data_IF_213402041985
#
_entry.id   IF_213402041985
#
_cell.length_a   1.000
_cell.length_b   1.000
_cell.length_c   1.000
_cell.angle_alpha   90.00
_cell.angle_beta   90.00
_cell.angle_gamma   90.00
#
_symmetry.space_group_name_H-M   'P 1'
#
loop_
_entity.id
_entity.type
_entity.pdbx_description
1 polymer ?
#
# COMPACT_ATOMS: atom_id res chain seq x y z
N UNK A 1 -3.34 -6.35 -32.80
CA UNK A 1 -4.45 -7.25 -31.92
C UNK A 1 -4.06 -7.84 -31.49
N UNK A 2 -3.51 -9.19 -31.98
CA UNK A 2 -2.85 -10.31 -31.62
C UNK A 2 -1.85 -10.02 -30.17
N UNK A 3 -0.66 -8.84 -30.65
CA UNK A 3 0.28 -8.85 -29.74
C UNK A 3 -0.24 -7.99 -28.15
N UNK A 4 -1.38 -7.18 -28.95
CA UNK A 4 -2.30 -6.97 -27.45
C UNK A 4 -3.08 -7.91 -26.48
N UNK A 5 -3.54 -9.11 -27.38
CA UNK A 5 -3.92 -10.38 -26.41
C UNK A 5 -2.66 -11.37 -26.35
N UNK A 6 -2.04 -11.03 -26.31
CA UNK A 6 -0.70 -11.98 -25.92
C UNK A 6 -0.04 -11.23 -24.37
N UNK A 7 0.05 -9.66 -24.95
CA UNK A 7 0.74 -8.85 -23.63
C UNK A 7 -0.37 -9.44 -22.31
N UNK A 8 -1.08 -10.02 -22.80
CA UNK A 8 -2.30 -10.14 -21.42
C UNK A 8 -3.31 -9.13 -21.21
N UNK A 9 -4.21 -9.35 -22.00
CA UNK A 9 -5.33 -8.47 -21.81
C UNK A 9 -5.70 -8.29 -20.06
N UNK A 10 -5.59 -9.77 -19.53
CA UNK A 10 -6.01 -9.73 -17.86
C UNK A 10 -5.03 -9.80 -17.12
N UNK A 11 -3.58 -10.01 -17.75
CA UNK A 11 -2.43 -9.65 -16.85
C UNK A 11 -1.52 -8.44 -17.01
N UNK A 12 -2.01 -7.05 -17.80
CA UNK A 12 -1.43 -6.13 -18.43
C UNK A 12 -0.65 -5.54 -17.23
N UNK A 13 -1.30 -5.54 -15.89
CA UNK A 13 -0.85 -4.54 -14.87
C UNK A 13 -0.09 -4.79 -14.01
N UNK A 14 -0.06 -6.99 -14.64
CA UNK A 14 1.50 -7.52 -13.75
C UNK A 14 2.77 -7.22 -14.29
N UNK A 15 2.45 -7.17 -16.15
CA UNK A 15 3.50 -7.52 -16.58
C UNK A 15 4.52 -6.20 -16.67
N UNK A 16 5.86 -6.31 -16.98
CA UNK A 16 6.66 -4.83 -17.30
C UNK A 16 6.15 -4.31 -18.72
N UNK A 17 5.43 -3.09 -18.79
CA UNK A 17 4.80 -2.92 -20.36
C UNK A 17 5.77 -2.34 -21.09
N UNK A 18 5.58 -3.18 -22.47
CA UNK A 18 6.58 -3.12 -23.53
C UNK A 18 6.48 -1.82 -24.20
N UNK A 19 6.99 -1.05 -25.02
CA UNK A 19 7.44 0.30 -25.26
C UNK A 19 5.64 -0.21 -26.49
N UNK A 20 5.24 -1.06 -27.15
CA UNK A 20 4.34 -0.71 -27.90
C UNK A 20 2.55 -0.68 -26.92
N UNK A 21 2.82 -1.56 -26.38
CA UNK A 21 1.39 -1.34 -25.22
C UNK A 21 1.25 0.12 -24.65
N UNK A 22 2.75 0.22 -24.39
CA UNK A 22 2.62 1.97 -23.52
C UNK A 22 1.98 2.87 -24.48
N UNK A 23 2.47 2.78 -25.81
CA UNK A 23 1.93 3.43 -27.29
C UNK A 23 0.72 3.27 -27.51
N UNK A 24 -0.01 2.29 -27.37
CA UNK A 24 -1.20 1.86 -27.32
C UNK A 24 -2.29 2.40 -26.02
N UNK A 25 -1.68 2.24 -24.91
CA UNK A 25 -2.26 2.39 -23.77
C UNK A 25 -2.06 4.48 -23.68
N UNK A 26 -1.23 5.24 -24.36
CA UNK A 26 -1.06 6.29 -24.37
C UNK A 26 -1.92 7.09 -25.30
N UNK A 27 -2.42 6.26 -26.69
CA UNK A 27 -3.24 6.30 -27.52
C UNK A 27 -5.15 6.35 -27.10
N UNK A 28 -4.97 5.24 -26.16
CA UNK A 28 -6.43 4.86 -25.91
C UNK A 28 -6.68 5.49 -24.43
N UNK A 29 -5.95 6.21 -23.75
CA UNK A 29 -5.95 7.56 -22.75
C UNK A 29 -6.59 8.29 -23.32
N UNK A 30 -5.50 8.99 -24.15
CA UNK A 30 -5.93 10.22 -24.86
C UNK A 30 -7.20 10.40 -25.93
N UNK A 31 -7.87 9.30 -26.57
CA UNK A 31 -9.38 9.06 -26.82
C UNK A 31 -10.37 9.28 -25.97
N UNK A 32 -9.90 8.96 -25.23
CA UNK A 32 -11.13 8.52 -23.94
C UNK A 32 -11.35 9.65 -22.90
N UNK A 33 -9.90 10.09 -22.46
CA UNK A 33 -9.96 11.85 -22.08
C UNK A 33 -10.51 12.54 -22.78
N UNK A 34 -10.24 12.60 -24.32
CA UNK A 34 -11.13 13.77 -24.83
C UNK A 34 -12.43 13.30 -25.13
N UNK A 35 -13.07 11.97 -25.03
CA UNK A 35 -14.57 11.85 -24.90
C UNK A 35 -15.33 12.14 -23.66
N UNK A 36 -14.44 12.17 -22.40
CA UNK A 36 -14.77 12.23 -21.14
C UNK A 36 -14.74 14.18 -20.93
N UNK A 37 -13.92 14.37 -21.57
CA UNK A 37 -13.85 16.25 -21.39
C UNK A 37 -15.20 16.55 -22.35
N UNK A 38 -15.67 16.16 -23.57
CA UNK A 38 -16.41 16.49 -24.10
C UNK A 38 -17.93 16.48 -23.27
N UNK A 39 -18.04 15.41 -22.97
CA UNK A 39 -19.24 15.44 -21.72
C UNK A 39 -19.05 15.90 -20.38
N UNK A 40 -18.03 16.38 -19.62
CA UNK A 40 -17.82 17.69 -18.67
C UNK A 40 -18.44 18.77 -19.57
N UNK A 41 -17.66 18.98 -20.26
CA UNK A 41 -17.92 20.61 -21.40
C UNK A 41 -19.00 20.68 -21.41
N UNK A 42 -20.16 19.37 -21.84
CA UNK A 42 -22.05 20.19 -21.78
C UNK A 42 -22.16 19.83 -20.33
N UNK A 43 -21.95 19.30 -19.24
CA UNK A 43 -22.46 19.02 -18.19
C UNK A 43 -21.91 20.50 -17.74
N UNK A 44 -20.56 21.35 -17.84
CA UNK A 44 -20.69 22.55 -17.71
C UNK A 44 -21.50 23.65 -18.13
N UNK A 45 -21.81 23.46 -19.29
CA UNK A 45 -22.54 24.46 -20.17
C UNK A 45 -23.75 24.32 -19.75
N UNK A 46 -24.31 23.32 -19.04
CA UNK A 46 -26.17 22.95 -17.66
C UNK A 46 -25.56 23.62 -16.79
N UNK A 47 -24.66 24.48 -16.42
CA UNK A 47 -24.35 24.81 -14.99
C UNK A 47 -24.07 23.46 -13.70
N UNK A 48 -24.01 22.71 -14.14
CA UNK A 48 -23.92 21.42 -13.40
C UNK A 48 -22.76 21.10 -13.06
N UNK A 49 -22.17 20.60 -12.10
CA UNK A 49 -20.91 20.04 -11.67
C UNK A 49 -20.54 18.33 -12.32
N UNK A 50 -19.82 18.29 -12.60
CA UNK A 50 -19.64 16.54 -13.21
C UNK A 50 -18.27 15.91 -12.03
N UNK A 51 -18.93 14.91 -11.74
CA UNK A 51 -18.35 13.74 -10.91
C UNK A 51 -18.46 12.27 -11.73
N UNK A 52 -17.15 11.32 -11.66
CA UNK A 52 -17.15 10.49 -12.08
C UNK A 52 -17.13 9.44 -11.26
N UNK A 53 -17.31 8.03 -11.62
CA UNK A 53 -17.35 7.58 -11.00
C UNK A 53 -15.86 6.52 -10.71
N UNK A 54 -14.67 6.38 -10.21
CA UNK A 54 -13.65 5.37 -10.59
C UNK A 54 -13.94 4.29 -10.23
N UNK A 55 -14.48 3.53 -11.49
CA UNK A 55 -14.42 2.00 -11.33
C UNK A 55 -12.83 1.73 -11.38
N UNK A 56 -12.23 0.46 -11.01
CA UNK A 56 -11.13 0.36 -10.70
C UNK A 56 -9.97 0.45 -11.47
N UNK A 57 -10.26 0.30 -12.99
CA UNK A 57 -8.93 0.31 -14.22
C UNK A 57 -9.59 0.69 -15.25
N UNK A 58 -10.38 1.50 -15.65
CA UNK A 58 -10.54 2.33 -16.57
C UNK A 58 -9.61 2.81 -17.59
N UNK A 59 -8.77 2.30 -18.27
CA UNK A 59 -7.95 3.22 -19.34
C UNK A 59 -8.05 4.62 -20.05
N UNK A 60 -7.76 4.73 -19.76
CA UNK A 60 -8.09 6.47 -20.08
C UNK A 60 -8.88 7.74 -18.97
N UNK A 61 -9.29 7.14 -18.20
CA UNK A 61 -9.73 7.57 -17.09
C UNK A 61 -9.01 7.54 -15.75
N UNK A 62 -7.69 6.74 -15.47
CA UNK A 62 -7.16 6.48 -14.58
C UNK A 62 -6.32 8.08 -13.88
N UNK A 63 -6.80 8.45 -12.27
CA UNK A 63 -6.75 9.98 -11.87
C UNK A 63 -4.77 10.01 -12.38
N UNK A 64 -4.01 8.93 -11.91
CA UNK A 64 -3.03 9.63 -11.65
C UNK A 64 -2.17 9.99 -13.19
N UNK A 65 -2.83 9.63 -14.34
CA UNK A 65 -2.38 9.85 -15.61
C UNK A 65 -2.40 11.07 -15.84
N UNK A 66 -1.76 11.59 -16.75
CA UNK A 66 -1.10 13.21 -17.24
C UNK A 66 -2.89 13.74 -17.94
N UNK A 67 -3.21 12.91 -18.75
CA UNK A 67 -4.64 12.93 -19.40
C UNK A 67 -5.52 12.94 -18.36
N UNK A 68 -5.85 12.78 -17.56
CA UNK A 68 -6.74 13.04 -16.20
C UNK A 68 -7.31 14.14 -15.73
N UNK A 69 -6.25 14.98 -16.11
CA UNK A 69 -6.16 16.38 -15.26
C UNK A 69 -7.02 17.32 -16.55
N UNK A 70 -6.76 17.11 -17.97
CA UNK A 70 -7.39 17.42 -18.90
C UNK A 70 -8.90 17.47 -19.29
N UNK A 71 -9.28 16.47 -18.55
CA UNK A 71 -11.33 16.16 -18.46
C UNK A 71 -11.66 17.10 -17.79
N UNK A 72 -11.11 17.84 -16.27
CA UNK A 72 -11.78 18.89 -16.08
C UNK A 72 -12.95 18.31 -14.50
N UNK A 73 -12.99 17.32 -14.67
CA UNK A 73 -13.99 16.85 -13.62
C UNK A 73 -14.05 18.20 -12.23
N UNK A 74 -15.33 18.12 -11.90
CA UNK A 74 -14.81 18.41 -10.09
C UNK A 74 -15.08 17.67 -9.44
N UNK A 75 -15.34 16.18 -9.34
CA UNK A 75 -15.02 15.49 -8.22
C UNK A 75 -14.81 13.68 -8.70
N UNK A 76 -14.41 13.44 -7.85
CA UNK A 76 -14.32 11.44 -8.18
C UNK A 76 -14.76 11.08 -7.38
N UNK A 77 -15.68 9.96 -7.21
CA UNK A 77 -16.36 9.18 -6.82
C UNK A 77 -15.65 7.89 -6.34
N UNK A 78 -15.10 6.60 -5.49
CA UNK A 78 -14.46 5.46 -5.44
C UNK A 78 -15.11 4.46 -3.98
N UNK A 79 -14.70 3.34 -4.46
CA UNK A 79 -14.91 2.63 -3.23
C UNK A 79 -13.90 2.95 -1.61
N UNK A 80 -14.57 2.65 -0.89
CA UNK A 80 -14.07 2.31 0.47
C UNK A 80 -13.94 1.28 1.22
N UNK A 81 -14.02 0.34 0.70
CA UNK A 81 -13.68 -0.73 1.23
C UNK A 81 -12.46 -1.22 1.87
N UNK A 82 -11.21 -0.49 1.95
CA UNK A 82 -10.21 -0.56 2.38
C UNK A 82 -9.79 0.28 2.48
N UNK A 83 -7.88 0.73 3.20
CA UNK A 83 -7.28 1.55 3.19
C UNK A 83 -7.10 2.12 2.07
N UNK A 84 -6.47 1.08 1.15
CA UNK A 84 -5.38 1.01 -0.11
C UNK A 84 -6.57 2.20 -1.42
N UNK A 85 -7.84 1.21 -1.22
CA UNK A 85 -9.07 2.03 -2.33
C UNK A 85 -9.17 3.55 -1.62
N UNK A 86 -9.24 4.07 -0.44
CA UNK A 86 -9.62 5.32 -0.32
C UNK A 86 -7.92 5.72 -0.28
N UNK A 87 -6.91 5.27 0.12
CA UNK A 87 -5.67 5.91 -0.86
C UNK A 87 -5.56 6.42 -1.87
N UNK A 88 -6.12 5.32 -2.80
CA UNK A 88 -6.38 5.94 -4.03
C UNK A 88 -7.18 6.80 -4.56
N UNK A 89 -7.89 7.62 -3.86
CA UNK A 89 -9.18 7.87 -3.79
C UNK A 89 -8.14 9.40 -3.58
N UNK A 90 -7.93 10.08 -2.41
CA UNK A 90 -7.42 10.81 -1.59
C UNK A 90 -6.48 11.24 -2.23
N UNK A 91 -5.76 10.47 -2.78
CA UNK A 91 -3.96 10.93 -3.90
C UNK A 91 -4.26 11.78 -5.16
N UNK A 92 -5.98 11.81 -5.55
CA UNK A 92 -5.98 12.20 -6.97
C UNK A 92 -6.02 13.54 -6.96
N UNK A 93 -5.41 14.45 -8.01
CA UNK A 93 -5.22 15.74 -7.96
C UNK A 93 -5.97 16.50 -9.27
N UNK A 94 -6.34 17.32 -8.91
CA UNK A 94 -7.23 18.11 -10.27
C UNK A 94 -8.50 18.44 -9.93
N UNK A 95 -9.14 18.02 -8.97
CA UNK A 95 -10.61 17.41 -8.47
C UNK A 95 -10.80 18.43 -7.88
N UNK A 96 -12.14 19.21 -7.64
CA UNK A 96 -12.21 20.02 -6.32
C UNK A 96 -12.59 19.64 -5.15
N UNK A 97 -13.10 18.06 -5.31
CA UNK A 97 -13.29 17.25 -4.01
C UNK A 97 -13.07 15.77 -4.48
N UNK A 98 -12.73 14.47 -3.18
CA UNK A 98 -13.16 13.57 -3.68
C UNK A 98 -13.85 12.75 -2.53
N UNK A 99 -14.68 11.79 -3.33
CA UNK A 99 -15.79 11.19 -2.48
C UNK A 99 -15.67 9.77 -2.39
N UNK A 100 -15.55 9.16 -0.67
CA UNK A 100 -15.82 7.72 -0.85
C UNK A 100 -17.55 7.22 -1.36
N UNK A 101 -17.72 6.03 -1.36
CA UNK A 101 -18.81 5.43 -1.36
C UNK A 101 -18.57 4.28 -0.30
N UNK A 102 -19.22 4.07 1.09
CA UNK A 102 -19.43 3.19 2.11
C UNK A 102 -20.37 1.90 1.49
N UNK A 103 -20.07 0.81 1.22
CA UNK A 103 -20.64 -0.59 1.40
C UNK A 103 -21.00 0.17 -0.56
N UNK A 104 -20.11 0.14 -1.44
CA UNK A 104 -20.47 0.39 -2.64
C UNK A 104 -21.21 -0.71 -3.87
N UNK A 105 -20.74 -1.85 -3.67
CA UNK A 105 -21.15 -2.73 -4.42
C UNK A 105 -22.08 -4.22 -4.36
N UNK A 106 -22.04 -5.32 -5.10
CA UNK A 106 -22.58 -6.18 -4.96
C UNK A 106 -24.20 -6.29 -4.08
N UNK A 107 -24.74 -5.78 -4.65
CA UNK A 107 -26.26 -5.35 -3.38
C UNK A 107 -26.88 -6.62 -3.30
N UNK A 108 -26.77 -7.78 -4.29
CA UNK A 108 -27.41 -9.53 -3.82
C UNK A 108 -26.48 -9.53 -2.50
N UNK A 109 -24.89 -9.48 -3.13
CA UNK A 109 -24.40 -10.01 -1.99
C UNK A 109 -24.63 -9.79 -0.54
N UNK A 110 -24.77 -9.15 -0.89
CA UNK A 110 -24.49 -7.97 1.09
C UNK A 110 -26.25 -8.18 1.57
N UNK A 111 -27.38 -7.54 0.81
CA UNK A 111 -28.61 -7.16 1.13
C UNK A 111 -28.96 -7.94 1.02
N UNK A 112 -29.55 -9.61 1.27
CA UNK A 112 -30.52 -10.46 1.36
C UNK A 112 -30.78 -11.03 2.67
N UNK A 113 -31.90 -11.81 2.30
CA UNK A 113 -32.46 -12.61 3.47
C UNK A 113 -31.13 -13.65 4.71
N UNK A 114 -31.03 -13.15 5.79
CA UNK A 114 -29.60 -13.91 6.25
C UNK A 114 -28.36 -12.97 5.66
N UNK A 115 -28.34 -12.41 5.11
CA UNK A 115 -26.95 -11.17 4.90
C UNK A 115 -26.80 -10.23 6.46
N UNK A 116 -25.47 -10.21 6.62
CA UNK A 116 -25.67 -8.82 7.49
C UNK A 116 -24.72 -7.68 6.79
N UNK A 117 -25.64 -7.00 6.37
CA UNK A 117 -24.74 -5.70 5.88
C UNK A 117 -24.08 -4.49 7.05
N UNK A 118 -24.29 -5.27 8.12
CA UNK A 118 -23.72 -3.85 9.14
C UNK A 118 -22.53 -4.64 9.66
N UNK A 119 -22.22 -5.95 9.55
CA UNK A 119 -20.80 -6.58 9.99
C UNK A 119 -19.58 -5.94 8.93
N UNK A 120 -20.59 -6.19 7.41
CA UNK A 120 -19.39 -5.72 6.37
C UNK A 120 -19.19 -3.90 6.50
N UNK A 121 -20.42 -3.29 6.65
CA UNK A 121 -19.81 -1.84 7.18
C UNK A 121 -19.12 -1.60 8.20
N UNK A 122 -18.99 -2.48 9.07
CA UNK A 122 -17.86 -2.35 10.54
C UNK A 122 -16.93 -2.45 9.90
N UNK A 123 -16.49 -4.07 8.94
CA UNK A 123 -15.46 -3.88 8.86
C UNK A 123 -14.75 -3.10 7.32
N UNK A 124 -15.33 -2.76 6.49
CA UNK A 124 -15.34 -1.51 5.77
C UNK A 124 -14.32 -0.16 6.81
N UNK A 125 -14.98 0.61 7.70
CA UNK A 125 -15.04 1.22 7.84
C UNK A 125 -13.83 1.76 8.88
N UNK A 126 -13.72 0.73 9.86
CA UNK A 126 -12.67 0.47 10.71
C UNK A 126 -11.18 -0.02 9.89
N UNK A 127 -10.98 -0.58 8.69
CA UNK A 127 -9.92 -0.16 7.63
C UNK A 127 -9.85 1.35 6.69
N UNK A 128 -11.15 2.05 6.52
CA UNK A 128 -11.50 2.83 5.53
C UNK A 128 -10.53 4.03 6.84
N UNK A 129 -11.23 4.04 7.98
CA UNK A 129 -10.93 5.23 8.97
C UNK A 129 -9.54 5.01 8.99
N UNK A 130 -8.52 4.62 9.18
CA UNK A 130 -6.82 4.84 9.09
C UNK A 130 -6.19 5.34 7.77
N UNK A 131 -7.18 4.73 6.99
CA UNK A 131 -6.50 6.48 5.80
C UNK A 131 -6.84 7.38 5.58
N UNK A 132 -8.27 7.21 6.30
CA UNK A 132 -8.65 8.71 6.34
C UNK A 132 -8.27 9.82 7.39
N UNK A 133 -7.85 9.33 8.50
CA UNK A 133 -6.55 9.51 9.61
C UNK A 133 -5.39 10.18 8.98
N UNK A 134 -4.59 10.01 8.26
CA UNK A 134 -3.96 9.74 7.05
C UNK A 134 -4.25 11.19 6.00
N UNK A 135 -4.65 10.52 5.41
CA UNK A 135 -4.93 11.48 4.40
C UNK A 135 -6.59 11.60 4.17
N UNK A 136 -7.42 12.57 4.48
CA UNK A 136 -8.86 12.63 4.21
C UNK A 136 -9.04 12.75 2.94
N UNK A 137 -10.64 12.05 2.63
CA UNK A 137 -11.30 12.71 1.44
C UNK A 137 -12.17 13.00 1.97
N UNK A 138 -13.05 14.19 0.62
CA UNK A 138 -13.70 15.15 1.33
C UNK A 138 -15.36 15.00 1.81
N UNK A 139 -15.91 14.07 1.19
CA UNK A 139 -16.92 13.24 1.64
C UNK A 139 -17.13 11.64 1.73
N UNK A 140 -18.45 11.27 2.31
CA UNK A 140 -18.48 9.67 2.21
C UNK A 140 -19.88 9.90 2.47
N UNK A 141 -20.45 8.67 1.93
CA UNK A 141 -21.88 8.41 1.69
C UNK A 141 -21.68 6.87 1.63
N UNK A 142 -23.49 6.51 1.64
CA UNK A 142 -23.57 5.01 0.92
C UNK A 142 -23.65 5.03 -0.55
N UNK A 143 -23.15 4.07 -1.13
CA UNK A 143 -22.79 4.59 -2.46
C UNK A 143 -23.74 3.37 -3.23
N UNK A 144 -25.01 2.99 -2.71
CA UNK A 144 -25.68 1.45 -3.54
C UNK A 144 -27.00 1.99 -3.42
N UNK A 145 -28.08 0.98 -4.22
CA UNK A 145 -29.70 1.53 -3.88
C UNK A 145 -30.33 1.44 -2.48
N UNK A 146 -30.60 2.68 -2.48
CA UNK A 146 -31.47 2.91 -0.76
C UNK A 146 -32.53 2.49 -1.16
N UNK A 147 -33.41 1.90 -2.05
CA UNK A 147 -34.57 1.10 -1.71
C UNK A 147 -34.32 -0.15 -1.34
N UNK A 148 -32.65 -1.00 -1.66
CA UNK A 148 -32.21 -2.39 -0.80
C UNK A 148 -32.31 -1.93 0.77
N UNK A 149 -31.09 -0.93 0.30
CA UNK A 149 -30.61 -0.10 2.03
C UNK A 149 -31.67 -0.30 2.73
N UNK A 150 -32.81 0.24 2.37
CA UNK A 150 -33.79 0.81 3.44
C UNK A 150 -34.66 -0.67 4.07
N UNK A 151 -34.24 -1.63 3.57
CA UNK A 151 -35.09 -2.94 4.07
C UNK A 151 -34.12 -3.62 5.02
N UNK A 152 -33.00 -3.05 5.67
CA UNK A 152 -32.23 -3.39 6.93
C UNK A 152 -31.99 -1.41 7.55
N UNK A 153 -32.71 -1.95 8.45
CA UNK A 153 -32.82 -0.18 9.50
C UNK A 153 -31.56 0.14 10.30
N UNK A 154 -30.86 -1.17 10.82
CA UNK A 154 -29.79 -1.19 11.63
C UNK A 154 -28.55 -0.97 10.57
N UNK A 155 -28.55 -0.96 9.27
CA UNK A 155 -27.63 -0.74 8.29
C UNK A 155 -27.45 0.77 8.47
N UNK A 156 -28.84 1.50 8.09
CA UNK A 156 -29.11 2.46 7.70
C UNK A 156 -28.34 3.65 9.07
N UNK A 157 -28.83 2.90 10.13
CA UNK A 157 -28.49 3.61 11.52
C UNK A 157 -27.05 4.07 11.49
N UNK A 158 -26.48 2.61 11.08
CA UNK A 158 -25.50 2.36 11.38
C UNK A 158 -24.03 3.31 10.25
N UNK A 159 -24.85 3.58 8.80
CA UNK A 159 -24.14 4.66 8.25
C UNK A 159 -24.49 5.87 8.81
N UNK A 160 -25.33 6.38 9.10
CA UNK A 160 -25.63 7.77 9.63
C UNK A 160 -24.75 7.59 10.93
N UNK A 161 -24.38 7.06 11.38
CA UNK A 161 -23.09 6.81 12.85
C UNK A 161 -21.99 7.08 11.93
N UNK A 162 -21.57 6.69 11.01
CA UNK A 162 -20.52 6.23 10.01
C UNK A 162 -20.30 8.00 9.74
N UNK A 163 -21.27 8.26 9.16
CA UNK A 163 -21.15 10.32 8.44
C UNK A 163 -20.95 10.63 9.63
N UNK A 164 -21.39 10.70 10.91
CA UNK A 164 -21.39 11.57 11.77
C UNK A 164 -19.50 11.65 12.13
N UNK A 165 -19.43 10.33 12.17
CA UNK A 165 -18.05 10.33 12.86
C UNK A 165 -17.41 11.07 12.19
N UNK A 166 -17.25 10.75 10.34
CA UNK A 166 -16.26 11.29 9.29
C UNK A 166 -16.80 12.37 9.50
N UNK A 167 -17.66 13.17 9.74
CA UNK A 167 -17.85 14.71 9.95
C UNK A 167 -17.25 15.01 10.85
N UNK A 168 -17.26 14.69 12.18
CA UNK A 168 -16.27 15.17 13.28
C UNK A 168 -15.21 14.75 12.64
N UNK A 169 -14.39 13.62 12.87
CA UNK A 169 -12.70 13.77 12.16
C UNK A 169 -12.39 14.45 11.06
N UNK A 170 -13.42 15.00 9.85
CA UNK A 170 -12.95 15.81 8.93
C UNK A 170 -12.64 17.35 9.64
N UNK A 171 -13.51 17.75 10.27
CA UNK A 171 -13.54 18.83 10.62
C UNK A 171 -12.60 19.54 11.61
N UNK A 172 -12.10 18.18 12.24
CA UNK A 172 -10.88 18.36 13.28
C UNK A 172 -9.34 17.84 12.19
N UNK A 173 -9.25 17.64 11.41
CA UNK A 173 -8.33 17.17 10.61
C UNK A 173 -8.42 18.05 9.03
N UNK A 174 -9.37 18.69 8.44
CA UNK A 174 -9.15 19.07 7.27
C UNK A 174 -8.49 20.21 7.26
N UNK A 175 -7.39 20.32 6.17
CA UNK A 175 -6.35 21.38 5.89
C UNK A 175 -4.92 21.31 6.98
N UNK A 176 -4.95 20.06 7.72
CA UNK A 176 -3.78 19.80 8.54
C UNK A 176 -3.07 18.75 7.52
N UNK A 177 -1.65 18.32 8.04
CA UNK A 177 -0.95 17.40 7.38
C UNK A 177 -0.38 16.34 8.89
N UNK A 178 -0.57 15.49 9.21
CA UNK A 178 -0.73 13.94 10.60
C UNK A 178 0.68 14.04 10.36
N UNK A 179 1.76 13.95 11.68
CA UNK A 179 3.09 13.65 11.86
C UNK A 179 3.32 12.55 11.09
N UNK A 180 4.34 12.43 10.17
CA UNK A 180 4.83 11.72 10.11
C UNK A 180 6.68 11.66 10.25
N UNK A 181 7.08 9.94 11.14
CA UNK A 181 7.89 9.86 10.98
C UNK A 181 8.98 9.53 10.34
N UNK A 182 8.79 8.92 8.88
CA UNK A 182 10.00 9.05 7.93
C UNK A 182 9.28 8.95 6.74
N UNK A 183 10.06 9.03 5.21
CA UNK A 183 9.58 9.10 4.04
C UNK A 183 9.85 8.17 3.49
N UNK A 184 8.75 7.26 2.89
CA UNK A 184 8.66 5.58 2.37
C UNK A 184 8.46 5.71 1.14
N UNK A 185 8.90 5.27 0.35
CA UNK A 185 8.86 5.20 -1.29
C UNK A 185 8.34 3.91 -1.71
N UNK A 186 7.17 3.55 -2.20
CA UNK A 186 7.07 2.12 -3.00
C UNK A 186 7.51 2.23 -4.54
N UNK A 187 8.35 1.36 -4.69
CA UNK A 187 9.10 1.18 -6.16
C UNK A 187 8.09 0.26 -6.89
N UNK A 188 7.85 0.98 -8.21
CA UNK A 188 7.19 0.22 -8.98
C UNK A 188 7.25 0.73 -10.34
N UNK A 189 6.70 -0.13 -11.68
CA UNK A 189 6.68 0.33 -12.99
C UNK A 189 5.99 1.56 -13.44
N UNK A 190 4.94 2.12 -12.37
CA UNK A 190 4.42 3.06 -13.10
C UNK A 190 4.05 4.74 -11.98
N UNK A 191 5.22 4.50 -11.01
CA UNK A 191 5.52 6.01 -9.95
C UNK A 191 4.02 5.94 -9.28
N UNK A 192 3.14 5.32 -9.40
CA UNK A 192 1.50 5.69 -8.68
C UNK A 192 1.14 4.12 -7.97
N UNK A 193 0.02 4.33 -7.42
CA UNK A 193 -0.67 3.91 -6.91
C UNK A 193 -1.69 3.44 -7.92
N UNK A 194 -2.05 2.34 -7.77
CA UNK A 194 -3.10 1.39 -9.18
C UNK A 194 -3.67 0.31 -8.25
N UNK A 195 -4.72 0.32 -8.86
CA UNK A 195 -6.02 -0.50 -8.11
C UNK A 195 -5.53 -1.76 -9.20
N UNK A 196 -5.99 -2.82 -8.33
CA UNK A 196 -5.35 -4.24 -9.26
C UNK A 196 -6.59 -4.96 -9.66
N UNK A 197 -7.15 -5.07 -10.59
CA UNK A 197 -8.43 -5.96 -10.89
C UNK A 197 -8.19 -6.06 -12.40
N UNK A 198 -7.82 -6.65 -12.98
CA UNK A 198 -8.71 -6.90 -14.33
C UNK A 198 -9.96 -7.31 -14.23
N UNK A 199 -11.00 -6.42 -14.43
CA UNK A 199 -12.32 -6.33 -14.26
C UNK A 199 -13.60 -7.70 -14.56
N UNK A 200 -12.31 -8.24 -15.54
CA UNK A 200 -13.34 -9.81 -15.69
C UNK A 200 -12.56 -10.96 -14.77
N UNK A 201 -11.57 -10.99 -13.95
CA UNK A 201 -10.87 -12.09 -13.83
C UNK A 201 -10.18 -11.80 -12.49
N UNK A 202 -10.61 -10.27 -11.63
CA UNK A 202 -9.67 -10.21 -10.78
C UNK A 202 -10.74 -10.68 -9.31
N UNK A 203 -11.72 -11.28 -9.06
CA UNK A 203 -12.50 -12.49 -8.39
C UNK A 203 -11.69 -13.49 -8.02
N UNK A 204 -10.90 -14.05 -9.01
CA UNK A 204 -10.37 -15.19 -8.89
C UNK A 204 -9.01 -15.36 -9.04
N UNK A 205 -8.29 -14.35 -9.30
CA UNK A 205 -6.67 -14.47 -9.71
C UNK A 205 -5.96 -13.14 -8.69
N UNK A 206 -6.20 -12.22 -8.78
CA UNK A 206 -6.11 -11.06 -7.76
C UNK A 206 -5.53 -11.35 -6.74
N UNK A 207 -5.93 -11.64 -5.84
CA UNK A 207 -5.38 -12.12 -4.16
C UNK A 207 -4.52 -12.85 -4.15
N UNK A 208 -4.34 -13.78 -4.74
CA UNK A 208 -3.46 -14.81 -4.95
C UNK A 208 -2.30 -14.33 -5.51
N UNK A 209 -2.06 -13.68 -6.37
CA UNK A 209 -0.78 -12.71 -7.06
C UNK A 209 -0.16 -11.46 -6.54
N UNK A 210 -0.71 -11.07 -5.45
CA UNK A 210 -0.48 -9.80 -4.87
C UNK A 210 -0.87 -9.37 -3.42
N UNK A 211 -0.65 -10.64 -2.67
CA UNK A 211 -1.30 -10.49 -1.37
C UNK A 211 -0.02 -9.35 -0.99
N UNK A 212 0.87 -9.56 -1.11
CA UNK A 212 2.17 -8.71 -0.17
C UNK A 212 2.26 -7.48 -0.62
N UNK A 213 1.81 -7.21 -2.15
CA UNK A 213 2.09 -6.06 -2.37
C UNK A 213 0.64 -5.30 -1.94
N UNK A 214 -0.81 -5.71 -1.80
CA UNK A 214 -1.94 -4.97 -1.23
C UNK A 214 -1.56 -5.10 0.44
N UNK A 215 -1.01 -6.06 0.55
CA UNK A 215 -0.58 -6.24 2.23
C UNK A 215 0.32 -4.95 2.52
N UNK A 216 1.06 -4.73 2.10
CA UNK A 216 2.22 -3.42 2.53
C UNK A 216 1.48 -2.37 2.25
N UNK A 217 0.77 -1.90 0.94
CA UNK A 217 -0.24 -0.93 0.86
C UNK A 217 -1.41 -0.71 2.10
N UNK A 218 -1.97 -1.71 2.40
CA UNK A 218 -3.28 -1.70 3.49
C UNK A 218 -2.09 -0.88 4.47
N UNK A 219 -1.04 -1.72 5.26
CA UNK A 219 -0.08 -1.08 6.32
C UNK A 219 0.36 -0.39 6.44
N UNK A 220 0.82 0.25 5.66
CA UNK A 220 1.07 1.53 4.79
C UNK A 220 0.21 2.95 5.12
N UNK A 221 -1.13 2.12 4.91
CA UNK A 221 -2.69 2.98 4.91
C UNK A 221 -2.66 3.96 5.64
N UNK A 222 -2.52 3.44 7.59
CA UNK A 222 -2.57 3.86 8.12
C UNK A 222 -1.48 4.01 9.34
N UNK A 223 0.06 3.97 8.57
CA UNK A 223 1.21 4.23 9.08
C UNK A 223 1.62 5.41 9.66
N UNK A 224 1.96 6.22 10.63
CA UNK A 224 2.42 7.26 10.60
C UNK A 224 4.17 7.52 9.64
N UNK A 225 3.84 7.21 8.03
CA UNK A 225 5.01 7.81 7.32
C UNK A 225 4.37 8.80 5.87
N UNK A 226 5.17 9.38 5.54
CA UNK A 226 4.99 10.02 4.25
C UNK A 226 5.41 9.10 2.94
N UNK A 227 4.23 8.61 2.75
CA UNK A 227 4.16 7.21 1.56
C UNK A 227 4.57 8.10 0.12
N UNK A 228 5.28 7.90 -0.88
CA UNK A 228 5.34 8.33 -2.33
C UNK A 228 5.39 7.19 -2.43
N UNK A 229 5.10 7.17 -4.26
CA UNK A 229 4.89 5.89 -4.91
C UNK A 229 6.20 6.31 -6.32
N UNK A 230 7.36 5.92 -6.60
CA UNK A 230 8.67 6.08 -7.52
C UNK A 230 8.26 4.88 -8.85
N UNK A 231 8.72 5.50 -10.03
CA UNK A 231 8.99 4.52 -10.94
C UNK A 231 10.60 4.58 -11.34
N UNK A 232 11.39 3.17 -11.96
CA UNK A 232 12.42 3.32 -12.40
C UNK A 232 12.38 4.02 -13.80
N UNK A 233 11.19 4.54 -14.33
CA UNK A 233 11.94 5.58 -14.79
C UNK A 233 12.09 6.66 -14.17
N UNK A 234 11.31 7.22 -13.04
CA UNK A 234 11.79 8.65 -12.50
C UNK A 234 13.04 8.36 -12.42
N UNK A 235 13.68 7.51 -11.27
CA UNK A 235 15.02 7.20 -11.25
C UNK A 235 16.06 7.13 -11.94
N UNK A 236 15.57 6.81 -13.48
CA UNK A 236 16.71 7.29 -14.28
C UNK A 236 16.43 8.27 -14.62
N UNK A 237 15.65 8.84 -14.88
CA UNK A 237 15.57 10.59 -15.30
C UNK A 237 15.62 11.49 -14.14
N UNK A 238 16.21 11.17 -12.97
CA UNK A 238 16.65 12.04 -11.41
C UNK A 238 17.05 11.26 -11.03
N UNK A 239 17.82 10.30 -10.43
CA UNK A 239 18.54 9.61 -9.60
C UNK A 239 18.66 10.60 -8.14
N UNK A 240 18.51 11.88 -8.00
CA UNK A 240 18.57 12.84 -6.39
C UNK A 240 17.09 12.41 -6.24
N UNK A 241 16.14 11.97 -6.68
CA UNK A 241 14.82 12.17 -6.12
C UNK A 241 15.08 11.56 -4.89
N UNK A 242 15.58 9.97 -4.83
CA UNK A 242 16.60 9.40 -3.88
C UNK A 242 16.58 10.16 -2.54
N UNK A 243 17.77 11.03 -2.52
CA UNK A 243 18.04 11.88 -1.70
C UNK A 243 17.14 12.35 -0.45
N UNK A 244 15.72 12.89 -1.26
CA UNK A 244 14.67 13.25 -0.24
C UNK A 244 14.02 11.51 0.71
N UNK A 245 14.26 10.56 0.87
CA UNK A 245 13.52 9.38 0.79
C UNK A 245 14.24 8.51 1.82
N UNK A 246 14.00 8.45 2.95
CA UNK A 246 14.56 7.90 3.90
C UNK A 246 14.30 6.09 3.71
N UNK A 247 13.68 5.36 3.57
CA UNK A 247 13.64 4.13 3.23
C UNK A 247 12.76 3.88 1.57
N UNK A 248 12.97 3.09 0.91
CA UNK A 248 12.53 2.84 -0.23
C UNK A 248 11.77 0.75 -0.03
N UNK A 249 10.50 0.69 -0.21
CA UNK A 249 10.30 -0.58 -0.41
C UNK A 249 9.76 -1.50 -1.97
N UNK A 250 10.39 -2.59 -2.41
CA UNK A 250 10.32 -3.34 -3.65
C UNK A 250 9.19 -4.52 -3.02
N UNK A 251 8.17 -4.76 -3.69
CA UNK A 251 7.21 -6.20 -3.20
C UNK A 251 6.57 -6.20 -4.22
N UNK A 252 6.19 -7.52 -4.26
CA UNK A 252 5.46 -8.45 -5.15
C UNK A 252 6.50 -9.84 -6.07
N UNK A 253 6.22 -10.10 -7.28
CA UNK A 253 6.45 -11.37 -7.75
C UNK A 253 7.90 -11.04 -8.74
N UNK A 254 8.96 -11.94 -8.80
CA UNK A 254 9.73 -11.55 -10.26
C UNK A 254 9.10 -11.12 -11.27
N UNK A 255 9.84 -10.20 -12.77
CA UNK A 255 9.16 -10.19 -13.65
C UNK A 255 7.96 -9.35 -14.00
N UNK A 256 7.58 -8.60 -12.81
CA UNK A 256 5.68 -8.40 -12.69
C UNK A 256 6.27 -6.57 -12.47
N UNK A 257 5.66 -5.93 -13.01
CA UNK A 257 5.40 -4.18 -12.70
C UNK A 257 5.14 -3.87 -11.48
N UNK A 258 5.19 -4.73 -10.68
CA UNK A 258 5.35 -4.70 -9.38
C UNK A 258 7.11 -4.36 -8.68
N UNK A 259 7.77 -5.38 -9.03
CA UNK A 259 8.85 -5.45 -8.73
C UNK A 259 9.81 -5.02 -9.92
N UNK A 260 9.92 -4.53 -11.44
CA UNK A 260 10.51 -4.26 -12.04
C UNK A 260 10.53 -4.88 -13.52
N UNK A 261 10.89 -6.23 -12.77
CA UNK A 261 11.49 -6.75 -14.03
C UNK A 261 12.74 -6.49 -14.86
N UNK A 262 12.52 -6.12 -16.12
CA UNK A 262 13.99 -6.00 -16.95
C UNK A 262 13.79 -4.41 -17.05
N UNK A 263 13.84 -3.85 -15.95
CA UNK A 263 14.05 -2.23 -15.47
C UNK A 263 15.67 -2.99 -14.87
N UNK A 264 15.78 -4.00 -14.26
CA UNK A 264 16.89 -4.58 -13.38
C UNK A 264 18.23 -4.63 -14.03
N UNK A 265 17.98 -4.83 -15.56
CA UNK A 265 19.34 -4.64 -16.67
C UNK A 265 19.58 -3.47 -16.70
N UNK A 266 19.09 -2.25 -16.20
CA UNK A 266 19.50 -1.26 -16.30
C UNK A 266 20.46 -1.09 -15.18
N UNK A 267 21.99 -0.28 -15.65
CA UNK A 267 22.76 -0.18 -14.18
C UNK A 267 22.88 1.08 -13.76
N UNK A 268 21.94 1.95 -14.55
CA UNK A 268 21.78 3.18 -14.06
C UNK A 268 21.06 3.15 -12.57
N UNK A 269 20.19 2.41 -12.72
CA UNK A 269 18.70 2.30 -12.11
C UNK A 269 19.31 1.40 -10.37
N UNK A 270 20.27 0.40 -11.08
CA UNK A 270 20.73 -0.64 -9.42
C UNK A 270 21.88 0.10 -8.99
N UNK A 271 22.62 0.98 -9.83
CA UNK A 271 23.30 1.52 -9.06
C UNK A 271 23.03 2.50 -8.35
N UNK A 272 21.75 3.27 -8.85
CA UNK A 272 21.67 4.76 -7.75
C UNK A 272 20.83 4.12 -6.43
N UNK A 273 19.79 3.07 -6.72
CA UNK A 273 19.62 2.58 -5.73
C UNK A 273 20.78 1.36 -4.52
N UNK A 274 21.23 0.93 -4.97
CA UNK A 274 22.90 0.48 -4.04
C UNK A 274 23.46 1.85 -3.73
N UNK A 275 24.08 2.71 -4.58
CA UNK A 275 24.63 4.18 -4.00
C UNK A 275 23.35 4.86 -2.57
N UNK A 276 22.13 4.82 -2.75
CA UNK A 276 21.31 5.03 -2.20
C UNK A 276 21.16 4.51 -0.73
N UNK A 277 21.17 3.54 -0.87
CA UNK A 277 21.20 2.09 0.58
C UNK A 277 23.33 2.32 1.22
N UNK A 278 23.87 2.51 0.37
CA UNK A 278 25.33 2.66 0.91
C UNK A 278 25.48 3.77 1.08
N UNK A 279 25.04 4.65 1.37
CA UNK A 279 25.07 5.90 1.77
C UNK A 279 24.36 6.46 3.05
N UNK A 280 23.27 5.28 3.27
CA UNK A 280 23.19 5.39 4.56
C UNK A 280 20.95 5.06 4.59
N UNK A 281 20.92 5.30 3.11
CA UNK A 281 19.10 4.83 2.82
C UNK A 281 18.55 3.54 3.55
N UNK A 282 17.05 3.07 3.67
CA UNK A 282 16.89 1.78 3.79
C UNK A 282 16.67 1.35 2.55
N UNK A 283 16.55 -0.16 2.51
CA UNK A 283 15.61 -0.91 1.46
C UNK A 283 15.08 -2.04 1.92
N UNK A 284 13.80 -1.86 2.14
CA UNK A 284 12.59 -3.61 2.54
C UNK A 284 12.52 -4.29 1.06
N UNK A 285 12.76 -4.98 0.82
CA UNK A 285 12.21 -6.21 -0.16
C UNK A 285 11.13 -7.29 0.15
N UNK A 286 10.14 -7.78 -0.50
CA UNK A 286 9.56 -8.44 0.01
C UNK A 286 8.64 -9.20 -1.18
N UNK A 287 9.05 -10.47 -1.29
CA UNK A 287 8.34 -11.53 -1.98
C UNK A 287 9.87 -11.72 -2.81
N UNK A 288 9.95 -11.50 -4.12
CA UNK A 288 11.36 -11.65 -4.76
C UNK A 288 11.57 -9.99 -5.79
N UNK A 289 11.81 -8.78 -4.32
CA UNK A 289 12.04 -7.89 -4.69
C UNK A 289 13.22 -7.52 -5.44
N UNK A 290 13.38 -6.95 -6.69
CA UNK A 290 14.65 -6.50 -7.92
C UNK A 290 14.59 -7.91 -8.27
N UNK A 291 13.32 -8.71 -8.14
CA UNK A 291 13.17 -10.10 -9.07
C UNK A 291 13.16 -10.01 -10.41
N UNK A 292 14.38 -10.39 -11.26
CA UNK A 292 14.51 -10.55 -12.67
C UNK A 292 15.42 -11.52 -13.26
N UNK A 293 15.69 -12.59 -13.58
CA UNK A 293 17.05 -13.61 -14.05
C UNK A 293 17.72 -13.28 -14.84
N UNK A 294 18.86 -12.82 -14.76
CA UNK A 294 20.03 -11.78 -14.95
C UNK A 294 21.37 -12.12 -14.87
N UNK A 295 22.38 -12.25 -16.01
CA UNK A 295 23.57 -12.45 -15.50
C UNK A 295 23.83 -13.90 -13.94
N UNK A 296 22.98 -14.11 -14.01
CA UNK A 296 23.37 -15.76 -13.05
C UNK A 296 22.40 -15.35 -11.94
N UNK A 297 21.84 -14.29 -11.42
CA UNK A 297 20.58 -14.22 -10.55
C UNK A 297 19.43 -14.07 -10.75
N UNK A 298 18.80 -13.89 -9.49
CA UNK A 298 17.51 -14.17 -9.76
C UNK A 298 17.52 -12.45 -9.12
N UNK A 299 17.75 -12.38 -7.57
CA UNK A 299 17.36 -11.10 -7.02
C UNK A 299 18.45 -10.07 -7.50
N UNK A 300 18.31 -9.03 -8.14
CA UNK A 300 19.23 -7.62 -8.70
C UNK A 300 19.82 -7.36 -7.60
N UNK A 301 18.94 -7.12 -6.47
CA UNK A 301 19.56 -6.72 -5.17
C UNK A 301 20.74 -7.30 -4.23
N UNK A 302 20.26 -8.62 -4.35
CA UNK A 302 21.01 -9.42 -3.45
C UNK A 302 22.04 -9.53 -2.63
N UNK A 303 23.03 -8.37 -2.94
CA UNK A 303 24.46 -8.13 -1.94
C UNK A 303 23.64 -6.98 -1.33
N UNK A 304 22.56 -5.98 -2.15
CA UNK A 304 22.08 -5.31 -0.41
C UNK A 304 21.18 -5.89 0.13
N UNK A 305 19.93 -6.82 -0.40
CA UNK A 305 19.55 -7.59 0.88
C UNK A 305 20.29 -8.07 1.24
N UNK A 306 20.95 -8.72 1.37
CA UNK A 306 21.98 -10.06 2.25
C UNK A 306 20.88 -11.39 1.66
N UNK A 307 20.43 -11.83 0.92
CA UNK A 307 19.82 -13.00 0.27
C UNK A 307 19.66 -13.03 -1.14
N UNK A 308 19.59 -13.91 -1.32
CA UNK A 308 19.55 -14.70 -2.90
C UNK A 308 18.45 -15.85 -3.04
N UNK A 309 18.08 -16.27 -4.41
CA UNK A 309 17.16 -17.33 -4.92
C UNK A 309 17.55 -18.33 -5.47
N UNK A 310 17.49 -19.78 -4.74
CA UNK A 310 18.29 -20.58 -5.46
C UNK A 310 17.38 -20.81 -7.55
N UNK A 311 18.44 -20.48 -8.00
CA UNK A 311 17.31 -20.53 -9.67
C UNK A 311 17.76 -22.06 -10.40
N UNK A 312 16.50 -22.74 -10.00
CA UNK A 312 15.59 -24.00 -11.02
C UNK A 312 15.90 -25.22 -10.09
N UNK A 313 16.42 -25.10 -8.91
CA UNK A 313 16.65 -26.27 -8.27
C UNK A 313 16.17 -26.09 -6.81
N UNK A 314 15.79 -26.94 -5.77
CA UNK A 314 15.44 -27.06 -4.28
C UNK A 314 16.39 -26.73 -3.69
N UNK A 315 16.46 -25.89 -2.48
CA UNK A 315 17.56 -25.87 -1.68
C UNK A 315 18.10 -27.05 -1.12
N UNK A 316 19.39 -27.50 -1.52
CA UNK A 316 20.18 -27.99 -0.08
C UNK A 316 20.23 -28.04 1.02
N UNK A 317 19.22 -28.12 1.69
CA UNK A 317 18.76 -27.98 3.32
C UNK A 317 20.29 -28.49 4.00
N UNK A 318 21.33 -30.03 3.42
CA UNK A 318 22.27 -30.12 4.63
C UNK A 318 23.38 -28.90 4.24
N UNK A 319 23.17 -28.05 3.06
CA UNK A 319 24.27 -26.91 2.99
C UNK A 319 24.19 -25.46 4.20
N UNK A 320 22.97 -25.47 4.17
CA UNK A 320 23.06 -24.40 5.14
C UNK A 320 21.85 -24.23 6.56
N UNK A 321 22.60 -23.64 7.17
CA UNK A 321 22.26 -23.99 8.53
C UNK A 321 22.23 -22.25 9.21
N UNK A 322 21.37 -21.87 9.50
CA UNK A 322 21.52 -20.49 9.69
C UNK A 322 20.98 -20.04 11.31
N UNK A 323 21.88 -19.11 12.07
CA UNK A 323 21.16 -18.91 13.63
C UNK A 323 20.36 -17.83 13.26
N UNK A 324 18.96 -18.32 13.95
CA UNK A 324 18.17 -17.03 14.07
C UNK A 324 18.36 -15.95 15.25
N UNK A 325 18.09 -14.65 15.08
CA UNK A 325 17.92 -13.15 15.99
C UNK A 325 16.65 -13.33 16.45
N UNK A 326 16.13 -13.96 17.24
CA UNK A 326 14.92 -13.97 17.88
C UNK A 326 14.37 -12.16 18.46
N UNK A 327 15.56 -11.91 18.72
CA UNK A 327 15.50 -10.49 20.26
C UNK A 327 16.01 -9.29 19.09
N UNK A 328 15.87 -9.52 17.43
CA UNK A 328 16.16 -8.11 17.20
C UNK A 328 14.68 -7.12 17.11
N UNK A 329 15.33 -5.87 16.56
CA UNK A 329 14.43 -4.75 17.03
C UNK A 329 13.30 -5.20 16.02
N UNK A 330 13.43 -5.89 15.04
CA UNK A 330 12.45 -6.14 14.18
C UNK A 330 11.34 -6.97 14.80
N UNK A 331 11.78 -7.85 15.21
CA UNK A 331 10.95 -8.85 15.59
C UNK A 331 10.47 -8.48 17.45
N UNK A 332 10.49 -7.38 18.34
CA UNK A 332 10.14 -7.25 19.35
C UNK A 332 9.14 -6.81 19.14
N UNK A 333 7.85 -6.69 20.12
CA UNK A 333 6.66 -6.36 20.10
C UNK A 333 5.71 -7.40 19.54
N UNK A 334 6.17 -8.51 18.64
CA UNK A 334 5.79 -9.43 18.18
C UNK A 334 4.93 -10.64 19.03
N UNK A 335 3.64 -10.42 19.49
CA UNK A 335 2.73 -11.40 20.76
C UNK A 335 2.62 -12.80 19.40
N UNK A 336 2.89 -12.66 18.98
CA UNK A 336 3.08 -14.03 17.43
C UNK A 336 3.86 -13.77 16.67
N UNK A 337 3.87 -14.96 16.14
CA UNK A 337 4.93 -15.39 14.60
C UNK A 337 4.61 -14.82 13.78
N UNK A 338 5.48 -13.60 13.07
CA UNK A 338 5.13 -12.99 11.71
C UNK A 338 4.19 -14.02 10.83
N UNK A 339 3.14 -13.50 10.36
CA UNK A 339 2.58 -14.07 9.25
C UNK A 339 3.41 -13.63 7.65
N UNK A 340 3.82 -14.70 7.17
CA UNK A 340 4.43 -14.67 5.71
C UNK A 340 3.34 -14.89 4.78
N UNK A 341 2.37 -15.52 5.02
CA UNK A 341 1.46 -16.16 3.95
C UNK A 341 1.93 -17.12 3.37
N UNK A 342 1.97 -17.68 2.12
CA UNK A 342 2.84 -18.92 1.52
C UNK A 342 4.25 -18.25 1.49
N UNK A 343 4.56 -17.44 1.21
CA UNK A 343 6.13 -17.04 1.53
C UNK A 343 6.67 -17.39 0.29
N UNK A 344 7.71 -16.18 0.25
CA UNK A 344 8.67 -16.75 -0.82
C UNK A 344 9.75 -18.12 -0.76
N UNK A 345 9.59 -19.26 -1.67
CA UNK A 345 10.25 -20.22 -1.48
C UNK A 345 12.17 -20.19 -2.10
N UNK A 346 12.76 -21.30 -1.43
CA UNK A 346 14.32 -21.56 -2.18
C UNK A 346 15.03 -20.36 -1.75
N UNK A 347 15.19 -19.35 -0.65
CA UNK A 347 15.59 -18.28 -0.53
C UNK A 347 16.63 -18.37 0.67
N UNK A 348 17.74 -18.28 0.64
CA UNK A 348 19.27 -18.77 1.11
C UNK A 348 19.62 -16.81 1.54
N UNK A 349 20.50 -17.09 2.90
CA UNK A 349 21.31 -16.02 3.00
C UNK A 349 22.84 -15.76 2.57
N UNK A 350 23.30 -14.93 2.69
CA UNK A 350 24.74 -14.47 2.01
C UNK A 350 25.60 -14.26 3.29
N UNK A 351 26.78 -13.85 3.22
CA UNK A 351 27.62 -14.16 4.10
C UNK A 351 27.37 -12.49 4.87
N UNK A 352 27.90 -12.37 6.21
CA UNK A 352 27.46 -10.51 6.72
C UNK A 352 25.87 -10.61 7.10
N UNK A 353 24.98 -11.79 6.24
CA UNK A 353 23.47 -11.70 6.93
C UNK A 353 22.62 -12.24 8.42
N UNK A 354 22.00 -11.33 8.85
CA UNK A 354 21.54 -11.40 10.26
C UNK A 354 20.18 -12.27 9.91
N UNK A 355 19.75 -13.86 9.87
CA UNK A 355 18.68 -14.59 9.46
C UNK A 355 17.84 -14.48 11.21
N UNK A 356 16.31 -13.79 10.80
CA UNK A 356 15.28 -13.31 11.99
C UNK A 356 14.39 -14.14 12.03
N UNK A 357 14.08 -15.08 11.10
CA UNK A 357 13.32 -16.28 10.35
C UNK A 357 13.19 -16.78 9.56
N UNK A 358 13.33 -18.46 9.93
CA UNK A 358 13.38 -19.33 8.93
C UNK A 358 12.55 -19.83 8.76
N UNK A 359 11.75 -20.92 8.03
CA UNK A 359 11.20 -21.99 7.99
C UNK A 359 11.80 -23.10 7.31
N UNK A 360 11.78 -24.62 7.89
CA UNK A 360 12.68 -25.34 7.10
C UNK A 360 13.95 -25.02 6.41
N UNK A 361 14.63 -24.21 6.88
CA UNK A 361 15.55 -23.78 6.52
C UNK A 361 15.93 -23.16 5.41
N UNK A 362 14.70 -22.56 4.97
CA UNK A 362 14.56 -21.29 4.29
C UNK A 362 14.18 -19.85 5.02
N UNK A 363 15.05 -18.90 4.28
CA UNK A 363 14.95 -17.64 5.16
C UNK A 363 13.70 -16.83 4.56
N UNK A 364 12.76 -16.46 5.71
CA UNK A 364 11.66 -15.67 5.27
C UNK A 364 11.72 -14.56 5.69
N UNK A 365 12.60 -13.93 6.63
CA UNK A 365 13.20 -12.88 7.16
C UNK A 365 14.49 -12.71 7.21
N UNK A 366 14.94 -11.59 7.17
CA UNK A 366 16.30 -11.14 7.54
C UNK A 366 16.76 -9.62 7.37
N UNK A 367 17.70 -9.44 7.76
CA UNK A 367 18.53 -7.87 8.13
C UNK A 367 19.70 -7.85 7.74
N UNK A 368 20.54 -7.20 6.75
CA UNK A 368 21.62 -6.84 6.34
C UNK A 368 22.42 -5.60 6.42
N UNK A 369 23.56 -5.27 6.37
CA UNK A 369 23.69 -3.88 6.45
C UNK A 369 24.63 -3.74 4.98
N UNK A 370 24.41 -2.70 4.57
CA UNK A 370 25.30 -2.29 3.04
C UNK A 370 25.81 -1.19 2.92
N UNK A 371 27.34 -0.98 3.44
CA UNK A 371 27.80 0.46 3.45
C UNK A 371 27.18 0.86 4.50
N UNK A 372 26.92 1.86 4.82
CA UNK A 372 25.76 2.59 5.87
C UNK A 372 24.97 2.67 5.70
N UNK A 373 23.85 2.13 5.31
CA UNK A 373 22.45 1.47 4.79
C UNK A 373 22.23 0.43 5.47
N UNK A 374 20.93 0.32 5.20
CA UNK A 374 20.29 -1.04 6.10
C UNK A 374 19.36 -1.81 5.17
N UNK A 375 19.12 -3.35 4.73
CA UNK A 375 17.92 -3.81 4.47
C UNK A 375 17.20 -4.68 4.96
N UNK A 376 16.22 -4.83 4.93
CA UNK A 376 15.00 -6.03 5.66
C UNK A 376 14.89 -6.73 4.12
N UNK A 377 15.27 -8.07 3.83
CA UNK A 377 14.21 -9.31 2.83
C UNK A 377 13.22 -9.88 4.35
N UNK A 378 11.80 -10.10 3.34
CA UNK A 378 10.42 -10.45 4.13
C UNK A 378 9.52 -11.41 2.54
N UNK A 379 9.87 -12.83 2.95
CA UNK A 379 9.52 -13.39 1.62
C UNK A 379 8.06 -13.63 1.94
N UNK A 380 7.00 -12.91 2.38
CA UNK A 380 5.66 -12.06 2.12
C UNK A 380 5.07 -11.69 3.19
N UNK A 381 4.43 -10.94 2.74
CA UNK A 381 3.70 -10.11 4.06
C UNK A 381 2.21 -9.84 3.64
N UNK A 382 1.28 -10.95 4.24
CA UNK A 382 -0.48 -10.81 4.42
C UNK A 382 -1.00 -9.50 5.22
N UNK A 383 -1.67 -8.65 4.64
CA UNK A 383 -1.92 -7.38 5.91
C UNK A 383 -2.47 -8.04 7.34
N UNK A 384 -1.98 -7.77 8.42
CA UNK A 384 -2.79 -7.36 9.76
C UNK A 384 -1.94 -6.73 10.59
N UNK A 385 -2.77 -6.53 11.57
CA UNK A 385 -1.90 -5.24 12.50
C UNK A 385 -0.70 -5.95 13.55
N UNK A 386 -0.89 -7.19 13.55
CA UNK A 386 0.68 -7.22 13.82
C UNK A 386 1.77 -7.58 12.82
N UNK A 387 1.74 -8.13 11.84
CA UNK A 387 2.22 -7.69 10.59
C UNK A 387 2.89 -5.88 10.10
N UNK A 388 1.38 -5.35 10.43
CA UNK A 388 2.08 -4.20 10.81
C UNK A 388 3.14 -3.02 11.60
N UNK A 389 2.80 -3.48 12.68
CA UNK A 389 3.99 -3.72 13.66
C UNK A 389 5.52 -3.84 13.36
N UNK A 390 5.56 -5.27 12.45
CA UNK A 390 6.23 -5.49 11.86
C UNK A 390 7.30 -4.80 10.87
N UNK A 391 6.27 -4.46 9.75
CA UNK A 391 6.85 -3.27 8.96
C UNK A 391 7.39 -1.95 9.41
N UNK A 392 6.30 -1.73 10.02
CA UNK A 392 6.54 0.02 10.99
C UNK A 392 8.03 -0.53 11.58
N UNK A 393 8.61 -1.47 12.35
CA UNK A 393 9.71 -1.70 13.32
C UNK A 393 10.73 -2.04 12.04
N UNK A 394 10.47 -2.66 10.41
CA UNK A 394 11.37 -2.90 9.83
C UNK A 394 12.07 -1.53 9.26
N UNK A 395 10.89 -0.63 9.12
CA UNK A 395 10.63 0.61 8.65
C UNK A 395 12.25 1.66 9.11
N UNK A 396 11.82 1.71 10.76
CA UNK A 396 12.71 2.39 11.50
C UNK A 396 13.94 1.46 11.66
N UNK A 397 14.41 0.46 11.51
CA UNK A 397 15.25 0.01 11.47
C UNK A 397 16.07 -0.03 10.02
N UNK A 398 15.07 -0.12 9.04
CA UNK A 398 16.03 0.23 8.04
C UNK A 398 16.69 1.59 7.63
N UNK A 399 15.74 2.75 8.56
CA UNK A 399 15.97 4.07 7.93
C UNK A 399 17.02 4.55 9.89
N UNK A 400 17.82 3.33 10.16
CA UNK A 400 18.46 4.09 11.53
C UNK A 400 17.66 5.48 12.73
N UNK A 401 16.61 4.69 12.98
CA UNK A 401 15.79 5.83 13.41
C UNK A 401 15.03 4.60 14.87
N UNK A 402 15.56 3.71 15.27
CA UNK A 402 15.08 2.87 16.15
C UNK A 402 14.56 3.61 17.76
N UNK A 403 15.27 4.56 17.62
CA UNK A 403 14.81 6.13 18.79
C UNK A 403 13.46 6.46 18.68
N UNK A 404 12.78 6.69 17.64
CA UNK A 404 11.72 7.19 17.40
C UNK A 404 10.29 6.16 17.48
N UNK A 405 10.78 4.91 18.15
CA UNK A 405 9.60 4.29 18.13
C UNK A 405 8.27 4.66 19.03
N UNK A 406 8.72 5.64 19.99
CA UNK A 406 8.00 6.06 21.01
C UNK A 406 7.48 7.52 20.59
N UNK A 407 7.87 7.98 19.08
CA UNK A 407 7.06 9.15 18.93
C UNK A 407 5.15 8.97 18.06
N UNK A 408 4.77 9.52 18.95
CA UNK A 408 3.32 9.24 18.58
C UNK A 408 2.75 7.88 18.27
N UNK A 409 3.10 6.88 19.54
CA UNK A 409 2.85 5.71 19.43
C UNK A 409 2.43 4.72 20.19
N UNK A 410 1.25 4.18 19.81
CA UNK A 410 0.44 2.84 20.89
C UNK A 410 1.39 1.79 20.88
N UNK A 411 1.66 1.06 22.37
CA UNK A 411 2.23 0.05 22.72
C UNK A 411 1.11 -1.17 22.21
N UNK A 412 -0.06 -1.13 22.16
CA UNK A 412 -0.74 -1.69 21.47
C UNK A 412 -1.16 -1.86 19.78
N UNK A 413 -1.04 -3.25 19.17
CA UNK A 413 -0.31 -3.00 18.45
C UNK A 413 -1.85 -2.68 17.67
N UNK A 414 -2.97 -2.93 17.66
CA UNK A 414 -4.43 -2.96 17.75
C UNK A 414 -4.73 -1.85 17.96
N UNK A 415 -3.89 -0.97 18.30
CA UNK A 415 -4.40 0.80 18.36
C UNK A 415 -3.18 1.82 17.45
N UNK A 416 -4.10 2.71 17.06
CA UNK A 416 -3.08 3.56 16.06
C UNK A 416 -2.84 4.72 16.96
N UNK A 417 -2.22 5.68 16.77
CA UNK A 417 -2.00 6.92 17.27
C UNK A 417 -2.01 7.77 15.86
N UNK A 418 -2.66 9.01 15.91
CA UNK A 418 -2.63 9.77 14.50
C UNK A 418 -2.66 11.52 14.83
N UNK A 419 -1.12 11.95 14.92
CA UNK A 419 -1.48 13.27 15.58
C UNK A 419 -1.05 14.70 14.48
N UNK A 420 -1.53 15.71 14.60
CA UNK A 420 -1.73 17.06 14.00
C UNK A 420 -1.43 17.65 14.93
N UNK A 421 0.12 17.51 14.47
CA UNK A 421 0.87 18.72 16.07
C UNK A 421 0.71 20.26 15.51
N UNK A 422 0.67 20.62 13.99
CA UNK A 422 -0.04 21.67 14.15
C UNK A 422 -1.49 22.46 14.57
N UNK A 423 -2.83 22.08 14.37
CA UNK A 423 -3.38 22.23 15.44
C UNK A 423 -3.31 21.91 16.80
N UNK A 424 -2.21 20.96 17.23
CA UNK A 424 -2.68 20.81 19.00
C UNK A 424 -3.24 19.23 19.20
N UNK A 425 -4.22 18.62 17.92
CA UNK A 425 -4.91 17.63 18.09
C UNK A 425 -3.80 16.23 17.77
N UNK A 426 -4.35 14.86 18.45
CA UNK A 426 -4.34 13.69 18.23
C UNK A 426 -5.63 12.89 18.21
N UNK A 427 -5.86 11.94 17.24
CA UNK A 427 -6.68 10.92 17.37
C UNK A 427 -5.85 9.25 18.22
N UNK A 428 -6.46 8.54 18.75
CA UNK A 428 -6.05 7.11 19.29
C UNK A 428 -6.86 6.36 18.54
N UNK A 429 -7.41 5.57 17.99
CA UNK A 429 -8.21 4.78 17.32
C UNK A 429 -7.93 2.85 17.48
N UNK A 430 -8.74 2.69 18.10
CA UNK A 430 -9.24 1.05 18.45
C UNK A 430 -9.40 0.66 16.87
N UNK A 431 -8.74 -0.67 16.35
CA UNK A 431 -8.75 -0.75 15.04
C UNK A 431 -9.84 -2.34 15.07
N UNK A 432 -10.52 -2.65 16.54
CA UNK A 432 -10.89 -3.95 16.63
C UNK A 432 -12.47 -3.77 17.50
N UNK A 433 -13.13 -4.63 17.53
CA UNK A 433 -14.43 -4.72 18.14
C UNK A 433 -13.98 -5.30 19.26
N UNK A 434 -13.50 -5.56 19.91
CA UNK A 434 -12.78 -5.81 21.68
C UNK A 434 -12.48 -4.25 21.97
N UNK A 435 -12.68 -4.06 23.08
CA UNK A 435 -11.97 -3.00 23.91
C UNK A 435 -10.85 -3.07 23.88
N UNK A 436 -9.72 -2.21 23.76
CA UNK A 436 -8.39 -2.14 24.04
C UNK A 436 -7.93 -1.52 24.68
N UNK A 437 -6.67 -1.89 25.82
CA UNK A 437 -5.72 -1.10 26.33
C UNK A 437 -4.33 -0.65 26.14
N UNK A 438 -4.25 0.55 25.71
CA UNK A 438 -2.78 0.99 25.75
C UNK A 438 -2.22 2.33 26.85
N UNK A 439 -0.87 2.10 26.30
CA UNK A 439 0.04 3.35 26.51
C UNK A 439 0.17 3.93 25.31
N UNK A 440 0.05 5.09 25.18
CA UNK A 440 -0.09 6.05 24.42
C UNK A 440 1.72 6.78 24.30
N UNK A 441 2.27 6.89 23.44
CA UNK A 441 3.52 7.80 23.65
C UNK A 441 3.86 8.70 22.86
N UNK A 442 4.22 10.17 23.47
CA UNK A 442 4.56 11.26 22.84
C UNK A 442 6.02 11.63 22.31
N UNK A 443 5.90 12.58 21.21
CA UNK A 443 7.02 13.25 21.14
C UNK A 443 7.98 14.05 22.28
N UNK A 444 7.66 14.54 23.69
CA UNK A 444 8.36 14.93 24.79
C UNK A 444 8.92 14.29 25.68
N UNK A 445 8.60 12.75 25.09
CA UNK A 445 8.79 11.17 26.39
C UNK A 445 8.06 11.23 27.58
N UNK A 446 6.66 11.87 26.95
CA UNK A 446 5.73 11.67 28.10
C UNK A 446 4.62 10.61 27.67
N UNK A 447 4.01 9.81 28.35
CA UNK A 447 2.88 8.68 28.23
C UNK A 447 1.96 8.91 29.39
N UNK A 448 0.89 8.04 28.51
CA UNK A 448 0.02 8.28 29.28
C UNK A 448 -1.21 6.96 29.45
N UNK A 449 -1.76 6.31 29.91
CA UNK A 449 -2.65 4.74 29.66
C UNK A 449 -4.14 5.41 29.16
N UNK A 450 -4.68 4.38 28.10
CA UNK A 450 -5.84 4.52 27.41
C UNK A 450 -6.27 3.37 27.43
N UNK A 451 -7.89 3.58 27.77
CA UNK A 451 -8.94 2.68 27.70
C UNK A 451 -9.53 2.88 26.29
N UNK A 452 -9.82 2.30 25.49
CA UNK A 452 -10.71 2.61 24.48
C UNK A 452 -11.72 1.34 24.28
N UNK A 453 -13.20 1.83 24.22
CA UNK A 453 -14.08 0.76 23.65
C UNK A 453 -14.14 0.27 22.70
N UNK A 454 -14.78 -1.13 22.36
CA UNK A 454 -15.06 -1.77 21.03
C UNK A 454 -15.54 -0.61 19.99
N UNK A 455 -15.40 -0.87 18.89
CA UNK A 455 -16.05 -0.52 17.73
C UNK A 455 -17.31 -0.57 17.72
#
# INVERSE_FOLDING_TARGET
PEYIIDQGYYNNQYRVPSKEFRDFQAFQRREVAKLAKEMVDITHECGCEAMMFLGDHWIGTEPFMPEFKTIGLDAVVGSVGNGSTLRLISDIEGVKYTEGRFLPYFFPDTFHEGGDPVREAKENWVTARRAILRKPIDRIGYGGYLKLALQFPEFVDYVESVCNEFRELYENIKGTTPYCVKRVAVLNCWGKMRAWGCHMVHHALYYKQNYSYAGVIEMLSGAPFDVKFISFEDIKNDPHLLDSLDVIINVGDADTAHTGGIWWEDPEISSAIRKFVWNGGGFIGVGEPSGHPYQGHILQLASVLGVEEENGFTLNYDKYNWEEHPDHFILQDADQPVDFGEGKKNIYALEGTEVLVQRNKEVQMAAHDFGKGRAVYISGVPYSFANSRTLYRAILWSAHSEEELHTWFSSNYNVEVHAYVKNGKYCVVNNTYEPQDTTVYTTDGSSFALHLDAN
#
